data_IF_617401970958
#
_entry.id   IF_617401970958
#
_cell.length_a   1.000
_cell.length_b   1.000
_cell.length_c   1.000
_cell.angle_alpha   90.00
_cell.angle_beta   90.00
_cell.angle_gamma   90.00
#
_symmetry.space_group_name_H-M   'P 1'
#
loop_
_entity.id
_entity.type
_entity.pdbx_description
1 polymer ?
#
# COMPACT_ATOMS: atom_id res chain seq x y z
N UNK A 1 0.61 9.10 -3.48
CA UNK A 1 0.57 9.86 -1.77
C UNK A 1 1.30 9.65 -1.25
N UNK A 2 2.19 10.43 -0.45
CA UNK A 2 3.44 10.36 0.57
C UNK A 2 2.44 9.92 1.74
N UNK A 3 3.49 9.38 2.55
CA UNK A 3 3.13 8.80 3.74
C UNK A 3 2.98 9.80 4.97
N UNK A 4 2.06 9.93 5.60
CA UNK A 4 1.43 10.76 6.34
C UNK A 4 0.78 10.44 7.23
N UNK A 5 1.18 10.50 8.80
CA UNK A 5 0.58 9.86 9.64
C UNK A 5 -0.46 10.50 10.18
N UNK A 6 -0.40 11.98 9.73
CA UNK A 6 -1.91 12.90 9.84
C UNK A 6 -3.21 12.11 8.61
N UNK A 7 -2.69 11.85 7.63
CA UNK A 7 -3.67 11.15 6.68
C UNK A 7 -4.21 9.56 7.17
N UNK A 8 -3.25 8.91 7.62
CA UNK A 8 -4.02 7.95 8.48
C UNK A 8 -4.29 7.79 9.54
N UNK A 9 -4.74 9.23 10.55
CA UNK A 9 -5.11 9.36 11.86
C UNK A 9 -6.79 9.60 11.06
N UNK A 10 -6.96 10.65 9.92
CA UNK A 10 -7.50 10.95 9.50
C UNK A 10 -8.77 9.82 8.88
N UNK A 11 -8.32 9.11 8.62
CA UNK A 11 -9.17 7.61 8.58
C UNK A 11 -9.89 6.97 9.25
N UNK A 12 -8.74 6.72 10.18
CA UNK A 12 -8.96 6.15 11.35
C UNK A 12 -10.46 6.92 11.95
N UNK A 13 -10.18 8.02 12.39
CA UNK A 13 -11.62 9.27 13.06
C UNK A 13 -12.37 9.01 11.83
N UNK A 14 -12.39 8.99 10.83
CA UNK A 14 -14.14 8.97 10.00
C UNK A 14 -14.77 7.14 10.08
N UNK A 15 -14.01 6.22 10.85
CA UNK A 15 -14.30 5.39 11.32
C UNK A 15 -14.15 4.16 9.86
N UNK A 16 -14.40 3.20 10.35
CA UNK A 16 -13.98 2.04 8.83
C UNK A 16 -15.71 1.87 8.70
N UNK A 17 -16.53 2.17 8.83
CA UNK A 17 -17.94 2.00 7.77
C UNK A 17 -18.24 2.98 7.04
N UNK A 18 -17.22 4.47 7.15
CA UNK A 18 -17.55 5.35 6.34
C UNK A 18 -16.80 5.94 5.28
N UNK A 19 -15.35 4.71 5.30
CA UNK A 19 -14.30 4.62 4.16
C UNK A 19 -14.82 4.13 3.13
N UNK A 20 -14.41 4.80 2.15
CA UNK A 20 -14.48 4.41 0.45
C UNK A 20 -13.37 3.51 0.27
N UNK A 21 -13.51 2.76 -0.98
CA UNK A 21 -12.44 1.80 -1.03
C UNK A 21 -11.04 2.39 -1.59
N UNK A 22 -10.99 3.26 -2.34
CA UNK A 22 -9.85 4.08 -2.21
C UNK A 22 -9.01 4.26 -1.34
N UNK A 23 -9.56 4.70 -0.28
CA UNK A 23 -9.49 5.29 1.23
C UNK A 23 -8.77 3.84 2.05
N UNK A 24 -9.90 2.84 1.96
CA UNK A 24 -9.15 1.79 2.40
C UNK A 24 -8.18 0.50 1.80
N UNK A 25 -7.50 0.96 0.67
CA UNK A 25 -6.76 0.90 -0.14
C UNK A 25 -5.71 1.30 0.25
N UNK A 26 -5.41 2.59 -0.02
CA UNK A 26 -4.36 3.72 1.09
C UNK A 26 -4.29 3.52 2.30
N UNK A 27 -5.19 3.06 2.89
CA UNK A 27 -4.61 3.13 4.43
C UNK A 27 -3.77 1.77 5.00
N UNK A 28 -4.57 0.78 3.96
CA UNK A 28 -3.85 -0.62 4.32
C UNK A 28 -2.40 -0.22 3.89
N UNK A 29 -2.32 0.37 2.88
CA UNK A 29 -0.55 0.44 2.05
C UNK A 29 0.29 1.31 3.12
N UNK A 30 -0.80 2.68 3.84
CA UNK A 30 0.36 3.65 4.57
C UNK A 30 0.28 2.62 6.11
N UNK A 31 -0.28 1.63 6.32
CA UNK A 31 -0.30 0.86 7.62
C UNK A 31 0.48 -0.19 7.37
N UNK A 32 0.77 -0.58 6.22
CA UNK A 32 2.19 -1.58 5.91
C UNK A 32 3.59 -0.81 6.01
N UNK A 33 3.61 0.61 5.47
CA UNK A 33 4.86 0.98 5.66
C UNK A 33 4.60 1.80 7.13
N UNK A 34 3.85 1.76 7.14
CA UNK A 34 4.06 2.35 8.98
C UNK A 34 4.39 1.20 10.03
N UNK A 35 4.18 0.10 10.00
CA UNK A 35 4.70 -1.40 10.52
C UNK A 35 5.97 -1.18 10.31
N UNK A 36 6.71 -1.16 9.20
CA UNK A 36 8.24 -1.40 8.60
C UNK A 36 8.78 -0.72 9.57
N UNK A 37 8.48 0.74 9.53
CA UNK A 37 9.11 1.78 10.53
C UNK A 37 9.06 1.16 12.06
N UNK A 38 7.70 0.92 12.36
CA UNK A 38 7.11 0.68 13.89
C UNK A 38 8.33 -0.41 14.24
N UNK A 39 8.50 -1.20 13.18
CA UNK A 39 9.27 -2.78 13.89
C UNK A 39 11.15 -2.26 13.12
N UNK A 40 11.22 -1.16 12.91
CA UNK A 40 12.43 -0.79 12.57
C UNK A 40 13.36 -1.68 11.74
N UNK A 41 12.36 -1.76 10.58
CA UNK A 41 12.99 -3.06 9.57
C UNK A 41 13.72 -1.72 8.40
N UNK A 42 14.98 -2.33 7.97
CA UNK A 42 15.56 -1.68 7.18
C UNK A 42 14.77 -2.26 5.73
N UNK A 43 14.19 -1.04 4.73
CA UNK A 43 13.05 -1.27 3.70
C UNK A 43 14.46 -1.12 2.70
N UNK A 44 15.50 -1.03 2.73
CA UNK A 44 16.14 -1.10 1.28
C UNK A 44 16.51 -2.67 1.45
N UNK A 45 17.48 -3.06 2.85
CA UNK A 45 17.86 -4.55 2.50
C UNK A 45 17.00 -6.06 2.84
N UNK A 46 15.55 -5.54 3.46
CA UNK A 46 14.78 -6.51 3.58
C UNK A 46 13.85 -6.74 3.03
N UNK A 47 13.62 -8.29 2.11
CA UNK A 47 12.42 -8.32 1.67
C UNK A 47 11.23 -8.58 2.07
N UNK A 48 9.99 -8.43 1.51
CA UNK A 48 8.71 -8.65 2.13
C UNK A 48 7.81 -9.39 1.04
N UNK A 49 6.79 -9.73 1.62
CA UNK A 49 6.19 -11.00 1.20
C UNK A 49 4.56 -11.36 2.21
N UNK A 50 3.56 -10.08 2.04
CA UNK A 50 2.83 -10.33 3.27
C UNK A 50 1.63 -10.23 2.31
N UNK A 51 0.45 -10.67 3.11
CA UNK A 51 -1.04 -11.04 2.53
C UNK A 51 -2.24 -10.29 3.33
N UNK A 52 -2.60 -9.49 2.86
CA UNK A 52 -3.99 -9.35 3.39
C UNK A 52 -5.24 -9.56 2.84
N UNK A 53 -6.14 -10.68 3.95
CA UNK A 53 -7.21 -11.44 3.38
C UNK A 53 -8.43 -10.88 3.30
N UNK A 54 -9.33 -11.16 2.40
CA UNK A 54 -10.74 -10.58 2.86
C UNK A 54 -11.24 -10.38 1.32
N UNK A 55 -12.86 -9.54 1.47
CA UNK A 55 -12.96 -8.99 0.04
C UNK A 55 -12.06 -8.22 -0.67
N UNK A 56 -11.62 -7.02 -0.01
CA UNK A 56 -10.13 -6.85 -0.83
C UNK A 56 -9.09 -7.58 0.03
N UNK A 57 -8.68 -7.83 -1.19
CA UNK A 57 -7.14 -8.42 -0.99
C UNK A 57 -6.32 -7.44 -1.32
N UNK A 58 -5.01 -7.79 -0.47
CA UNK A 58 -4.16 -7.12 -0.80
C UNK A 58 -2.23 -7.84 -0.75
N UNK A 59 -1.72 -8.02 -1.60
CA UNK A 59 -0.28 -8.78 -1.44
C UNK A 59 0.71 -7.77 -1.58
N UNK A 60 1.61 -7.83 -0.79
CA UNK A 60 3.04 -6.60 -0.64
C UNK A 60 4.01 -7.48 -0.72
N UNK A 61 4.82 -7.32 -1.99
CA UNK A 61 6.22 -7.81 -2.21
C UNK A 61 7.43 -7.00 -2.56
N UNK A 62 8.24 -7.34 -1.81
CA UNK A 62 9.50 -6.53 -2.12
C UNK A 62 10.53 -7.66 -2.42
N UNK A 63 11.60 -7.52 -2.86
CA UNK A 63 12.84 -8.35 -2.87
C UNK A 63 14.04 -7.42 -1.86
N UNK A 64 14.87 -8.42 -1.91
CA UNK A 64 16.06 -7.67 -0.83
C UNK A 64 16.98 -6.43 -2.19
N UNK A 65 17.64 -5.57 -1.55
CA UNK A 65 18.32 -4.44 -2.01
C UNK A 65 17.57 -3.89 -2.93
N UNK A 66 16.34 -3.86 -2.96
CA UNK A 66 14.86 -3.16 -3.82
C UNK A 66 14.79 -1.74 -3.41
N UNK A 67 14.71 -0.83 -3.96
CA UNK A 67 13.91 0.71 -2.98
C UNK A 67 12.54 0.18 -3.54
N UNK A 68 11.81 -0.17 -4.58
CA UNK A 68 10.52 -0.13 -4.68
C UNK A 68 9.69 -1.09 -4.24
N UNK A 69 8.74 -1.28 -3.34
CA UNK A 69 8.20 -3.23 -3.20
C UNK A 69 6.49 -2.42 -4.30
N UNK A 70 6.45 -3.79 -4.55
CA UNK A 70 4.60 -4.01 -5.37
C UNK A 70 3.55 -4.27 -4.30
N UNK A 71 2.20 -3.78 -4.76
CA UNK A 71 1.43 -3.99 -4.01
C UNK A 71 -0.05 -4.32 -4.67
N UNK A 72 -0.28 -5.54 -5.10
CA UNK A 72 -1.52 -5.80 -5.61
C UNK A 72 -2.86 -5.88 -4.72
N UNK A 73 -3.76 -4.79 -5.09
CA UNK A 73 -4.97 -5.14 -4.80
C UNK A 73 -5.93 -5.48 -5.78
N UNK A 74 -6.86 -6.88 -4.52
CA UNK A 74 -7.75 -7.25 -5.78
C UNK A 74 -9.08 -7.34 -5.02
N UNK A 75 -10.17 -6.92 -5.75
CA UNK A 75 -11.57 -6.36 -5.22
C UNK A 75 -12.46 -7.69 -5.93
N UNK A 76 -12.97 -8.30 -4.84
CA UNK A 76 -13.23 -9.93 -5.35
C UNK A 76 -14.88 -9.40 -5.93
N UNK A 77 -15.69 -8.53 -4.98
CA UNK A 77 -16.74 -8.27 -5.52
C UNK A 77 -17.05 -7.29 -6.97
N UNK A 78 -15.94 -6.71 -7.23
CA UNK A 78 -15.83 -6.03 -8.48
C UNK A 78 -14.98 -6.77 -9.51
N UNK A 79 -14.11 -8.38 -9.33
CA UNK A 79 -13.42 -8.50 -10.30
C UNK A 79 -12.10 -7.33 -10.97
N UNK A 80 -12.07 -6.56 -10.00
CA UNK A 80 -11.27 -5.69 -10.29
C UNK A 80 -9.80 -5.88 -9.91
N UNK A 81 -8.78 -5.71 -10.33
CA UNK A 81 -7.34 -5.74 -9.86
C UNK A 81 -6.99 -4.30 -10.00
N UNK A 82 -5.75 -3.67 -8.96
CA UNK A 82 -5.19 -2.88 -8.63
C UNK A 82 -3.79 -2.73 -8.69
N UNK A 83 -2.34 -2.40 -9.17
CA UNK A 83 -1.57 -2.61 -8.80
C UNK A 83 -0.76 -1.21 -8.73
N UNK A 84 -0.11 -1.02 -7.27
CA UNK A 84 0.61 0.07 -7.14
C UNK A 84 2.25 -0.46 -6.71
N UNK A 85 3.09 0.97 -6.56
CA UNK A 85 4.31 1.20 -6.10
C UNK A 85 4.75 1.60 -4.66
N UNK A 86 4.93 0.87 -3.93
CA UNK A 86 5.27 2.11 -2.74
C UNK A 86 6.95 1.55 -2.04
N UNK A 87 7.59 2.88 -1.69
CA UNK A 87 8.55 2.84 -1.13
C UNK A 87 8.34 3.46 0.67
N UNK A 88 9.57 3.47 1.37
CA UNK A 88 8.94 3.68 2.55
C UNK A 88 8.75 5.04 2.84
N UNK A 89 8.67 5.78 2.08
CA UNK A 89 7.81 7.21 1.94
C UNK A 89 6.69 7.15 1.06
N UNK A 90 5.78 5.98 0.61
CA UNK A 90 4.61 6.51 0.45
C UNK A 90 4.37 5.21 -0.93
N UNK A 91 3.15 5.97 -1.88
CA UNK A 91 2.77 5.30 -3.38
C UNK A 91 2.17 5.70 -4.12
N UNK A 92 2.83 5.08 -5.35
CA UNK A 92 1.81 5.40 -6.42
C UNK A 92 1.14 4.60 -7.26
N UNK A 93 0.35 5.10 -8.00
CA UNK A 93 -0.04 3.69 -9.34
C UNK A 93 0.22 3.43 -10.12
N UNK A 94 0.81 1.79 -10.24
CA UNK A 94 1.63 1.63 -10.84
C UNK A 94 1.31 2.01 -12.54
N UNK A 95 0.34 2.51 -12.93
CA UNK A 95 -0.72 2.70 -14.53
C UNK A 95 0.20 4.50 -14.46
N UNK A 96 0.43 5.18 -13.49
CA UNK A 96 0.41 6.46 -13.51
C UNK A 96 2.04 6.47 -13.58
N UNK A 97 3.06 5.69 -13.11
CA UNK A 97 4.46 5.85 -13.11
C UNK A 97 4.82 5.53 -15.01
N UNK A 98 4.24 4.23 -15.12
CA UNK A 98 4.65 3.16 -16.48
C UNK A 98 4.55 4.65 -17.81
N UNK A 99 3.07 5.44 -17.66
CA UNK A 99 2.44 6.12 -18.59
C UNK A 99 3.73 7.21 -18.97
N UNK A 100 4.37 7.72 -17.85
CA UNK A 100 5.86 8.72 -18.01
C UNK A 100 7.03 8.18 -19.02
N UNK A 101 7.04 6.75 -19.80
CA UNK A 101 7.44 6.34 -20.49
C UNK A 101 7.67 6.91 -22.03
N UNK A 102 6.61 7.47 -22.54
CA UNK A 102 6.19 7.44 -24.19
C UNK A 102 6.09 8.62 -24.25
#
# INVERSE_FOLDING_TARGET
MFFSEIEMQKIIKKGYKNITLEEEIAFNILNFIHCIYLNKQDFYSEPFDSQLFGNLEMTFKKNACCLIGHCRAIIKNQNRTIDYLFTENGFELMKDVIKGQN
#
